data_IF_681584512409
#
_entry.id   IF_681584512409
#
_cell.length_a   1.000
_cell.length_b   1.000
_cell.length_c   1.000
_cell.angle_alpha   90.00
_cell.angle_beta   90.00
_cell.angle_gamma   90.00
#
_symmetry.space_group_name_H-M   'P 1'
#
loop_
_entity.id
_entity.type
_entity.pdbx_description
1 polymer ?
#
# COMPACT_ATOMS: atom_id res chain seq x y z
N UNK A 1 -12.52 -6.68 -16.33
CA UNK A 1 -11.62 -6.59 -15.84
C UNK A 1 -10.06 -7.28 -16.64
N UNK A 2 -8.55 -6.33 -16.89
CA UNK A 2 -7.70 -6.98 -17.55
C UNK A 2 -7.52 -8.44 -16.49
N UNK A 3 -7.39 -9.52 -17.98
CA UNK A 3 -7.16 -10.83 -18.29
C UNK A 3 -5.64 -11.52 -19.00
N UNK A 4 -4.63 -11.37 -17.85
CA UNK A 4 -3.55 -12.10 -18.82
C UNK A 4 -3.87 -13.65 -19.04
N UNK A 5 -3.69 -14.38 -20.23
CA UNK A 5 -3.75 -15.30 -20.37
C UNK A 5 -2.47 -15.86 -22.08
N UNK A 6 -1.78 -17.06 -21.74
CA UNK A 6 -0.76 -17.73 -22.30
C UNK A 6 -0.88 -19.03 -22.21
N UNK A 7 -1.16 -19.64 -23.67
CA UNK A 7 -1.48 -20.84 -23.78
C UNK A 7 -0.79 -20.93 -25.51
N UNK A 8 0.54 -22.21 -25.59
CA UNK A 8 1.17 -22.06 -26.88
C UNK A 8 0.44 -22.55 -28.08
N UNK A 9 -1.30 -23.29 -27.33
CA UNK A 9 -1.99 -23.77 -28.34
C UNK A 9 -3.04 -22.27 -29.48
N UNK A 10 -2.78 -22.08 -30.36
CA UNK A 10 -3.57 -21.22 -30.97
C UNK A 10 -5.51 -21.78 -31.29
N UNK A 11 -5.90 -22.85 -30.68
CA UNK A 11 -7.34 -22.90 -30.41
C UNK A 11 -7.91 -22.60 -29.50
N UNK A 12 -6.66 -23.74 -28.16
CA UNK A 12 -6.72 -22.73 -26.70
C UNK A 12 -6.93 -21.52 -26.44
N UNK A 13 -6.07 -21.10 -26.70
CA UNK A 13 -5.95 -18.93 -26.76
C UNK A 13 -7.39 -18.36 -27.37
N UNK A 14 -7.47 -18.80 -28.82
CA UNK A 14 -8.73 -18.49 -29.43
C UNK A 14 -10.29 -18.76 -28.91
N UNK A 15 -10.35 -19.66 -28.08
CA UNK A 15 -11.71 -20.37 -27.02
C UNK A 15 -11.33 -19.27 -25.63
N UNK A 16 -9.86 -18.90 -25.15
CA UNK A 16 -10.25 -18.01 -24.35
C UNK A 16 -10.83 -17.23 -23.91
N UNK A 17 -9.55 -16.70 -25.26
CA UNK A 17 -10.41 -14.95 -25.68
C UNK A 17 -11.51 -14.89 -26.00
N UNK A 18 -12.16 -15.81 -26.40
CA UNK A 18 -13.49 -16.21 -27.28
C UNK A 18 -14.39 -15.81 -25.56
N UNK A 19 -14.33 -16.81 -24.87
CA UNK A 19 -14.74 -16.71 -23.23
C UNK A 19 -14.83 -15.42 -22.62
N UNK A 20 -13.39 -15.12 -22.56
CA UNK A 20 -13.13 -13.64 -21.94
C UNK A 20 -13.63 -12.38 -22.27
N UNK A 21 -13.89 -12.53 -23.56
CA UNK A 21 -15.04 -11.38 -24.31
C UNK A 21 -16.22 -11.22 -24.05
N UNK A 22 -16.99 -12.87 -23.97
CA UNK A 22 -18.07 -12.47 -23.72
C UNK A 22 -18.34 -12.60 -22.58
N UNK A 23 -17.60 -12.61 -21.11
CA UNK A 23 -17.27 -12.35 -19.78
C UNK A 23 -17.08 -10.60 -19.97
N UNK A 24 -17.05 -9.87 -20.91
CA UNK A 24 -16.87 -8.32 -20.64
C UNK A 24 -15.31 -8.37 -20.09
N UNK A 25 -14.58 -8.89 -20.36
CA UNK A 25 -13.08 -8.81 -19.82
C UNK A 25 -12.17 -8.30 -20.94
N UNK A 26 -11.35 -7.44 -20.63
CA UNK A 26 -9.87 -7.23 -21.38
C UNK A 26 -9.33 -8.33 -21.62
N UNK A 27 -9.17 -9.32 -22.63
CA UNK A 27 -7.79 -10.30 -22.84
C UNK A 27 -6.87 -10.05 -23.57
N UNK A 28 -5.57 -10.16 -22.62
CA UNK A 28 -4.18 -10.13 -23.33
C UNK A 28 -3.96 -11.42 -23.58
N UNK A 29 -3.11 -11.89 -24.86
CA UNK A 29 -3.14 -13.02 -24.89
C UNK A 29 -1.15 -13.12 -25.51
N UNK A 30 -0.97 -14.25 -24.75
CA UNK A 30 0.59 -14.32 -24.95
C UNK A 30 0.58 -15.67 -25.32
N UNK A 31 1.33 -15.96 -26.62
CA UNK A 31 1.91 -17.39 -26.98
C UNK A 31 2.93 -18.77 -26.58
N UNK A 32 3.49 -17.38 -25.48
CA UNK A 32 4.58 -18.50 -24.38
C UNK A 32 4.73 -17.42 -23.13
N UNK A 33 5.24 -17.99 -22.39
CA UNK A 33 5.71 -17.65 -21.03
C UNK A 33 6.73 -16.61 -21.44
N UNK A 34 7.38 -16.69 -21.93
CA UNK A 34 8.36 -15.21 -22.25
C UNK A 34 7.37 -13.88 -22.03
N UNK A 35 6.35 -14.00 -23.52
CA UNK A 35 5.34 -12.93 -23.79
C UNK A 35 4.65 -12.16 -22.78
N UNK A 36 4.44 -13.91 -21.96
CA UNK A 36 3.33 -13.55 -20.75
C UNK A 36 4.19 -12.90 -19.37
N UNK A 37 4.96 -13.10 -19.50
CA UNK A 37 6.08 -12.56 -18.03
C UNK A 37 6.66 -11.16 -18.38
N UNK A 38 6.89 -10.74 -19.82
CA UNK A 38 7.14 -9.22 -20.37
C UNK A 38 6.09 -8.51 -20.42
N UNK A 39 4.82 -8.96 -20.83
CA UNK A 39 3.15 -8.13 -20.72
C UNK A 39 2.96 -8.12 -19.20
N UNK A 40 3.13 -9.23 -18.43
CA UNK A 40 2.94 -8.78 -16.81
C UNK A 40 3.95 -7.73 -16.35
N UNK A 41 4.84 -7.58 -16.15
CA UNK A 41 5.98 -6.74 -16.15
C UNK A 41 5.36 -5.21 -16.84
N UNK A 42 5.43 -5.38 -17.95
CA UNK A 42 4.55 -4.18 -18.49
C UNK A 42 3.04 -3.53 -17.56
N UNK A 43 2.31 -3.99 -17.80
CA UNK A 43 1.06 -3.77 -16.80
C UNK A 43 0.84 -5.47 -16.21
N UNK A 44 1.00 -4.94 -14.72
CA UNK A 44 0.41 -6.65 -14.14
C UNK A 44 -1.44 -6.89 -14.39
N UNK A 45 -1.80 -7.78 -14.03
CA UNK A 45 -2.78 -7.77 -14.90
C UNK A 45 -3.50 -8.68 -12.95
N UNK A 46 -4.74 -8.21 -12.55
CA UNK A 46 -5.47 -9.15 -11.62
C UNK A 46 -6.03 -10.52 -11.45
N UNK A 47 -5.86 -11.10 -13.22
CA UNK A 47 -6.17 -12.66 -13.14
C UNK A 47 -5.16 -12.83 -14.39
N UNK A 48 -4.51 -13.98 -14.07
CA UNK A 48 -3.67 -14.47 -15.06
C UNK A 48 -4.31 -15.90 -15.45
N UNK A 49 -3.99 -16.70 -16.52
CA UNK A 49 -4.44 -17.46 -16.56
C UNK A 49 -2.99 -18.48 -17.63
N UNK A 50 -2.24 -19.28 -17.38
CA UNK A 50 -1.05 -20.22 -18.05
C UNK A 50 -1.72 -21.36 -18.23
N UNK A 51 -1.17 -21.84 -19.32
CA UNK A 51 -1.02 -23.04 -19.43
C UNK A 51 0.30 -23.62 -19.17
N UNK A 52 0.34 -24.64 -18.46
CA UNK A 52 1.68 -25.62 -17.91
C UNK A 52 2.88 -25.80 -18.74
N UNK A 53 2.18 -26.20 -20.12
CA UNK A 53 3.46 -26.73 -20.97
C UNK A 53 3.62 -25.66 -21.93
N UNK A 54 3.97 -24.92 -21.97
CA UNK A 54 4.59 -23.42 -22.97
C UNK A 54 6.17 -24.02 -22.95
N UNK A 55 6.37 -23.57 -24.59
CA UNK A 55 7.83 -23.78 -24.72
C UNK A 55 8.85 -22.18 -24.00
N UNK A 56 10.30 -22.95 -24.07
CA UNK A 56 11.22 -22.26 -23.27
C UNK A 56 10.26 -21.72 -21.72
N UNK A 57 9.60 -21.06 -21.49
CA UNK A 57 9.52 -20.62 -19.85
C UNK A 57 7.93 -21.02 -19.96
N UNK A 58 8.19 -22.44 -19.55
CA UNK A 58 6.75 -23.08 -18.70
C UNK A 58 6.05 -22.14 -17.93
N UNK A 59 4.98 -22.43 -17.60
CA UNK A 59 3.51 -21.92 -16.56
C UNK A 59 4.09 -21.65 -15.41
N UNK A 60 4.23 -22.68 -14.97
CA UNK A 60 4.72 -22.75 -13.45
C UNK A 60 6.10 -21.89 -13.02
N UNK A 61 7.09 -21.74 -13.95
CA UNK A 61 8.15 -20.78 -13.56
C UNK A 61 7.56 -19.46 -13.94
N UNK A 62 6.78 -19.38 -15.18
CA UNK A 62 5.96 -17.59 -14.85
C UNK A 62 4.93 -17.38 -13.55
N UNK A 63 4.32 -18.48 -12.95
CA UNK A 63 3.30 -18.12 -11.91
C UNK A 63 4.26 -17.96 -10.62
N UNK A 64 6.10 -18.75 -10.36
CA UNK A 64 7.00 -18.39 -9.88
C UNK A 64 7.16 -16.73 -9.44
N UNK A 65 7.64 -16.52 -10.83
CA UNK A 65 7.97 -14.92 -11.03
C UNK A 65 7.08 -14.12 -10.75
N UNK A 66 5.33 -14.51 -11.05
CA UNK A 66 4.41 -13.64 -10.67
C UNK A 66 4.55 -13.45 -9.21
N UNK A 67 4.41 -14.74 -7.93
CA UNK A 67 4.90 -14.50 -6.60
C UNK A 67 5.82 -13.74 -6.31
N UNK A 68 6.93 -13.55 -7.00
CA UNK A 68 8.18 -12.73 -6.62
C UNK A 68 8.35 -11.07 -7.14
N UNK A 69 6.53 -10.90 -7.61
CA UNK A 69 6.71 -9.48 -8.00
C UNK A 69 5.86 -8.89 -7.36
N UNK A 70 5.90 -7.59 -7.12
CA UNK A 70 5.07 -6.52 -6.25
C UNK A 70 3.77 -7.00 -6.21
N UNK A 71 3.49 -6.67 -7.58
CA UNK A 71 1.87 -6.99 -7.55
C UNK A 71 1.17 -8.67 -7.42
N UNK A 72 2.50 -9.67 -6.65
CA UNK A 72 1.70 -11.08 -6.30
C UNK A 72 0.45 -11.09 -5.72
N UNK A 73 0.54 -10.02 -4.61
CA UNK A 73 -1.00 -10.10 -3.81
C UNK A 73 -2.39 -9.60 -4.27
N UNK A 74 -1.88 -8.84 -5.40
CA UNK A 74 -3.38 -8.35 -6.43
C UNK A 74 -3.44 -9.23 -7.55
N UNK A 75 -2.76 -10.39 -7.84
CA UNK A 75 -2.78 -11.38 -9.03
C UNK A 75 -3.60 -12.61 -8.91
N UNK A 76 -4.63 -12.94 -9.25
CA UNK A 76 -4.92 -14.52 -9.03
C UNK A 76 -4.27 -15.02 -9.95
N UNK A 77 -3.76 -15.94 -10.02
CA UNK A 77 -3.41 -16.93 -10.95
C UNK A 77 -4.29 -18.49 -11.02
N UNK A 78 -4.69 -18.71 -11.97
CA UNK A 78 -5.43 -19.65 -12.89
C UNK A 78 -4.32 -20.72 -13.56
N UNK A 79 -3.60 -21.79 -13.44
CA UNK A 79 -2.95 -22.68 -13.63
C UNK A 79 -4.02 -23.55 -14.93
N UNK A 80 -3.63 -23.72 -16.51
CA UNK A 80 -4.54 -24.72 -17.04
C UNK A 80 -3.31 -26.05 -17.30
N UNK A 81 -3.73 -26.87 -16.94
CA UNK A 81 -3.20 -28.40 -17.77
C UNK A 81 -4.11 -29.28 -17.91
N UNK A 82 -3.10 -30.26 -18.48
CA UNK A 82 -3.25 -31.39 -19.73
C UNK A 82 -3.49 -32.59 -18.49
N UNK A 83 -3.15 -32.83 -17.36
CA UNK A 83 -2.54 -33.75 -16.48
C UNK A 83 -3.40 -33.34 -15.45
N UNK A 84 -3.65 -34.49 -14.64
CA UNK A 84 -4.87 -34.59 -13.36
C UNK A 84 -4.14 -35.66 -12.61
N UNK A 85 -3.01 -35.57 -12.60
CA UNK A 85 -1.94 -36.59 -11.96
C UNK A 85 -1.51 -35.62 -10.36
N UNK A 86 -1.64 -36.52 -9.38
CA UNK A 86 -1.51 -36.07 -8.16
C UNK A 86 0.13 -35.07 -7.94
N UNK A 87 0.75 -35.53 -8.98
CA UNK A 87 2.43 -34.85 -9.09
C UNK A 87 2.06 -33.36 -9.59
N UNK A 88 1.58 -33.45 -10.60
CA UNK A 88 1.44 -32.25 -11.18
C UNK A 88 0.62 -31.22 -10.42
N UNK A 89 -0.45 -31.66 -9.38
CA UNK A 89 -1.66 -30.52 -8.58
C UNK A 89 -0.55 -29.93 -7.49
N UNK A 90 0.44 -31.24 -7.15
CA UNK A 90 1.43 -30.97 -5.83
C UNK A 90 2.34 -29.78 -6.28
N UNK A 91 2.85 -29.50 -7.79
CA UNK A 91 3.53 -28.79 -8.74
C UNK A 91 3.21 -27.29 -8.63
N UNK A 92 1.98 -27.12 -8.81
CA UNK A 92 0.94 -26.58 -9.40
C UNK A 92 0.55 -25.36 -8.04
N UNK A 93 0.55 -25.70 -7.16
CA UNK A 93 0.51 -25.50 -5.63
C UNK A 93 1.76 -25.00 -4.74
N UNK A 94 2.76 -25.77 -5.30
CA UNK A 94 3.98 -25.23 -5.11
C UNK A 94 4.35 -24.08 -5.74
N UNK A 95 4.00 -23.55 -7.46
CA UNK A 95 4.34 -22.80 -7.72
C UNK A 95 3.68 -21.36 -7.34
N UNK A 96 2.72 -21.36 -6.36
CA UNK A 96 1.42 -20.37 -5.70
C UNK A 96 0.36 -20.07 -6.67
N UNK A 97 -0.14 -21.07 -7.03
CA UNK A 97 -1.10 -21.03 -8.35
C UNK A 97 -2.25 -21.17 -7.04
N UNK A 98 -3.36 -20.01 -7.69
CA UNK A 98 -4.83 -19.83 -7.15
C UNK A 98 -5.83 -20.86 -6.97
N UNK A 99 -6.05 -21.27 -8.53
CA UNK A 99 -6.59 -22.01 -8.84
C UNK A 99 -6.16 -22.89 -10.24
N UNK A 100 -6.88 -24.07 -10.53
CA UNK A 100 -6.50 -24.66 -11.84
C UNK A 100 -7.54 -25.78 -12.76
N UNK A 101 -7.10 -25.60 -13.83
CA UNK A 101 -8.61 -26.39 -14.70
C UNK A 101 -7.47 -27.23 -15.61
N UNK A 102 -8.42 -28.40 -15.50
CA UNK A 102 -7.58 -29.26 -16.26
C UNK A 102 -8.14 -29.43 -17.72
N UNK A 103 -7.64 -29.80 -18.58
CA UNK A 103 -7.53 -29.96 -20.33
C UNK A 103 -8.44 -31.60 -20.41
N UNK A 104 -9.34 -31.31 -21.24
CA UNK A 104 -10.06 -30.23 -22.17
C UNK A 104 -11.23 -29.82 -21.39
N UNK A 105 -10.97 -28.68 -21.34
CA UNK A 105 -12.63 -28.09 -20.49
C UNK A 105 -13.81 -27.77 -21.23
N UNK A 106 -14.70 -27.53 -20.64
CA UNK A 106 -15.89 -26.56 -21.18
C UNK A 106 -15.36 -25.43 -21.48
N UNK A 107 -16.20 -24.02 -22.24
CA UNK A 107 -16.12 -22.84 -21.78
C UNK A 107 -17.24 -22.67 -20.80
N UNK A 108 -18.05 -23.71 -20.16
CA UNK A 108 -19.29 -23.23 -19.04
C UNK A 108 -18.39 -23.30 -17.50
N UNK A 109 -17.63 -24.78 -18.04
CA UNK A 109 -16.24 -24.77 -16.49
C UNK A 109 -15.29 -23.61 -16.32
N UNK A 110 -15.21 -22.42 -17.79
CA UNK A 110 -13.88 -21.91 -17.80
C UNK A 110 -14.53 -20.69 -17.30
N UNK A 111 -15.98 -20.28 -17.91
CA UNK A 111 -16.71 -19.15 -17.24
C UNK A 111 -16.95 -18.99 -16.01
N UNK A 112 -17.14 -20.16 -15.35
CA UNK A 112 -17.34 -20.25 -14.00
C UNK A 112 -15.86 -20.33 -13.17
N UNK A 113 -15.22 -20.69 -13.17
CA UNK A 113 -13.77 -20.87 -12.88
C UNK A 113 -13.31 -18.78 -12.70
N UNK A 114 -13.27 -18.16 -14.22
CA UNK A 114 -13.12 -16.96 -14.04
C UNK A 114 -14.43 -15.86 -13.71
N UNK A 115 -15.23 -16.36 -13.07
CA UNK A 115 -16.09 -15.43 -12.24
C UNK A 115 -15.62 -15.57 -10.76
N UNK A 116 -15.47 -17.29 -10.43
CA UNK A 116 -15.40 -17.48 -8.91
C UNK A 116 -13.84 -16.45 -8.57
N UNK A 117 -12.54 -16.77 -9.52
CA UNK A 117 -11.86 -16.33 -9.44
C UNK A 117 -11.75 -14.37 -9.20
N UNK A 118 -13.13 -13.47 -10.36
CA UNK A 118 -13.08 -12.19 -10.46
C UNK A 118 -13.91 -12.20 -9.01
N UNK A 119 -14.70 -12.60 -8.56
CA UNK A 119 -15.53 -12.57 -7.00
C UNK A 119 -14.48 -12.31 -5.64
N UNK A 120 -13.34 -13.51 -5.79
CA UNK A 120 -12.36 -13.12 -5.17
C UNK A 120 -11.08 -12.26 -5.01
N UNK A 121 -11.36 -11.62 -6.54
CA UNK A 121 -9.86 -10.50 -6.56
C UNK A 121 -11.07 -9.13 -5.86
N UNK A 122 -12.15 -8.97 -6.62
CA UNK A 122 -12.71 -8.01 -6.01
C UNK A 122 -12.88 -8.25 -3.94
N UNK A 123 -12.98 -9.30 -3.70
CA UNK A 123 -13.36 -9.72 -1.74
C UNK A 123 -11.80 -9.27 -1.45
N UNK A 124 -10.50 -9.34 -2.12
CA UNK A 124 -9.55 -9.47 -2.00
C UNK A 124 -8.88 -8.10 -1.10
N UNK A 125 -9.95 -7.29 -2.76
CA UNK A 125 -9.33 -5.74 -3.03
C UNK A 125 -10.02 -4.87 -1.76
N UNK A 126 -11.44 -5.25 -1.43
CA UNK A 126 -12.09 -4.67 -0.53
C UNK A 126 -11.97 -4.94 0.80
N UNK A 127 -11.15 -6.23 1.17
CA UNK A 127 -10.72 -6.51 2.60
C UNK A 127 -9.49 -5.84 2.67
N UNK A 128 -8.18 -6.04 1.99
CA UNK A 128 -7.33 -5.36 2.07
C UNK A 128 -7.69 -3.30 2.36
N UNK A 129 -8.49 -2.81 1.65
CA UNK A 129 -9.08 -1.60 1.52
C UNK A 129 -9.84 -1.55 3.13
N UNK A 130 -10.24 -2.04 3.58
CA UNK A 130 -11.34 -2.29 4.79
C UNK A 130 -9.60 -2.31 6.25
N UNK A 131 -8.99 -3.10 5.72
CA UNK A 131 -7.81 -3.23 6.71
C UNK A 131 -6.64 -2.17 6.62
N UNK A 132 -6.42 -1.76 5.55
CA UNK A 132 -5.72 -0.31 5.63
C UNK A 132 -6.48 0.91 5.93
N UNK A 133 -7.92 0.86 6.05
CA UNK A 133 -8.48 1.85 6.85
C UNK A 133 -8.39 1.60 8.17
N UNK A 134 -8.30 0.42 9.07
CA UNK A 134 -8.16 0.65 10.29
C UNK A 134 -7.18 0.26 10.61
N UNK A 135 -5.92 0.14 10.18
CA UNK A 135 -4.68 0.53 10.71
C UNK A 135 -4.82 2.06 10.80
N UNK A 136 -4.81 2.75 9.24
CA UNK A 136 -5.18 4.58 9.39
C UNK A 136 -6.15 4.73 10.78
N UNK A 137 -6.79 4.32 11.21
CA UNK A 137 -7.88 5.00 11.92
C UNK A 137 -7.34 4.71 13.27
N UNK A 138 -6.34 3.42 13.84
CA UNK A 138 -5.76 2.97 14.50
C UNK A 138 -4.50 3.91 14.87
N UNK A 139 -3.99 4.30 13.89
CA UNK A 139 -2.51 4.82 14.01
C UNK A 139 -2.89 6.72 14.53
N UNK A 140 -4.04 7.04 13.55
CA UNK A 140 -4.48 8.47 14.23
C UNK A 140 -4.74 8.29 15.74
N UNK A 141 -5.48 7.47 16.27
CA UNK A 141 -6.15 7.26 17.45
C UNK A 141 -5.20 7.39 18.61
N UNK A 142 -3.59 6.41 18.15
CA UNK A 142 -2.94 5.98 18.83
C UNK A 142 -2.31 7.74 19.09
N UNK A 143 -1.59 8.61 17.80
CA UNK A 143 -1.16 9.98 17.89
C UNK A 143 -2.39 10.88 18.66
N UNK A 144 -3.41 11.21 18.47
CA UNK A 144 -4.08 11.77 19.69
C UNK A 144 -4.23 11.48 21.18
N UNK A 145 -4.13 10.09 21.40
CA UNK A 145 -3.79 10.24 22.93
C UNK A 145 -2.39 10.16 23.25
N UNK A 146 -1.80 9.97 22.34
CA UNK A 146 0.00 10.41 23.12
C UNK A 146 0.38 11.99 22.73
N UNK A 147 -0.50 12.85 21.90
CA UNK A 147 -0.31 14.34 21.80
C UNK A 147 -1.32 15.14 22.91
N UNK A 148 -2.50 14.58 23.44
CA UNK A 148 -3.21 14.80 24.54
C UNK A 148 -2.34 15.28 25.93
N UNK A 149 -1.63 13.39 25.71
CA UNK A 149 -0.49 13.20 27.09
C UNK A 149 0.71 14.35 27.04
N UNK A 150 1.24 14.63 26.03
CA UNK A 150 2.07 15.56 25.57
C UNK A 150 1.82 17.01 25.47
N UNK A 151 1.17 17.49 25.07
CA UNK A 151 0.14 19.02 25.93
C UNK A 151 0.47 19.43 27.14
N UNK A 152 -0.11 18.61 28.26
CA UNK A 152 -0.28 18.54 29.52
C UNK A 152 1.24 18.37 29.55
N UNK A 153 2.00 17.52 29.83
CA UNK A 153 3.48 17.33 30.06
C UNK A 153 4.17 18.11 29.47
N UNK A 154 4.22 19.14 28.63
CA UNK A 154 4.89 19.82 28.01
C UNK A 154 4.55 21.43 28.74
N UNK A 155 3.31 21.66 28.25
CA UNK A 155 2.35 23.03 28.97
C UNK A 155 2.92 23.16 30.20
N UNK A 156 3.09 22.22 31.18
CA UNK A 156 3.66 22.30 32.76
C UNK A 156 4.60 22.91 33.21
N UNK A 157 5.66 22.78 32.39
CA UNK A 157 7.04 23.28 32.46
C UNK A 157 7.43 24.58 31.73
N UNK A 158 6.65 24.47 31.13
CA UNK A 158 6.23 25.83 29.95
C UNK A 158 5.93 26.95 31.03
N UNK A 159 4.27 26.82 31.53
CA UNK A 159 3.99 27.69 32.38
C UNK A 159 4.91 28.12 33.32
N UNK A 160 5.27 27.09 34.14
CA UNK A 160 6.33 27.46 35.14
C UNK A 160 7.20 28.30 35.05
N UNK A 161 8.12 27.77 33.76
CA UNK A 161 9.01 29.05 32.78
C UNK A 161 8.56 30.43 32.80
N UNK A 162 7.43 30.42 31.98
CA UNK A 162 6.88 31.87 31.81
C UNK A 162 6.63 32.52 33.24
N UNK A 163 6.02 31.95 34.20
CA UNK A 163 5.66 32.34 34.99
C UNK A 163 7.24 32.88 36.15
N UNK A 164 7.82 32.04 36.27
CA UNK A 164 8.94 32.59 36.87
C UNK A 164 9.93 33.89 36.12
N UNK A 165 9.57 33.58 34.42
CA UNK A 165 10.48 35.02 33.88
C UNK A 165 9.83 36.11 34.24
N UNK A 166 8.18 35.84 33.93
CA UNK A 166 7.25 37.26 34.41
C UNK A 166 7.77 37.77 35.56
N UNK A 167 7.85 36.80 37.00
CA UNK A 167 7.98 37.23 38.59
C UNK A 167 9.56 38.16 37.67
N UNK A 168 10.49 37.29 37.52
CA UNK A 168 11.69 38.54 37.40
C UNK A 168 11.63 39.66 36.77
N UNK A 169 10.80 39.70 35.42
CA UNK A 169 10.26 40.91 34.84
C UNK A 169 10.01 42.44 35.83
N UNK A 170 9.41 41.76 36.84
CA UNK A 170 8.54 42.74 37.71
C UNK A 170 9.85 43.42 39.15
N UNK A 171 11.08 42.83 38.96
CA UNK A 171 11.93 43.34 39.94
C UNK A 171 13.03 44.28 39.08
N UNK A 172 12.93 45.11 40.26
CA UNK A 172 13.78 46.53 39.96
C UNK A 172 15.16 46.69 39.78
N UNK A 173 16.16 46.78 39.23
CA UNK A 173 17.44 46.69 39.27
C UNK A 173 18.28 45.63 38.04
N UNK A 174 17.14 45.08 37.32
CA UNK A 174 17.67 44.33 36.02
C UNK A 174 18.70 45.07 35.00
N UNK A 175 19.93 44.52 35.06
CA UNK A 175 20.20 45.06 33.36
C UNK A 175 19.35 44.99 32.02
N UNK A 176 19.75 45.62 31.11
CA UNK A 176 19.35 46.13 30.32
C UNK A 176 19.58 44.60 29.09
N UNK A 177 20.57 43.85 29.70
CA UNK A 177 20.93 42.63 28.70
C UNK A 177 19.99 41.50 29.39
N UNK A 178 20.01 41.43 30.74
CA UNK A 178 18.92 40.69 31.71
C UNK A 178 17.63 40.60 31.16
N UNK A 179 16.94 42.25 31.32
CA UNK A 179 15.91 41.98 30.48
C UNK A 179 16.04 41.76 29.18
N UNK A 180 16.75 41.72 28.68
CA UNK A 180 16.61 40.98 27.01
C UNK A 180 16.16 39.98 26.93
N UNK A 181 17.35 39.21 27.61
CA UNK A 181 17.44 37.79 27.74
C UNK A 181 16.14 36.76 28.62
N UNK A 182 15.61 37.79 29.54
CA UNK A 182 14.13 37.52 30.30
C UNK A 182 13.23 37.31 28.62
N UNK A 183 13.04 38.90 27.90
CA UNK A 183 11.58 38.25 26.71
C UNK A 183 12.18 37.49 25.69
N UNK A 184 13.44 36.86 25.62
CA UNK A 184 13.61 35.89 24.42
C UNK A 184 13.34 34.57 24.81
N UNK A 185 13.41 34.38 26.31
CA UNK A 185 13.36 33.39 26.98
C UNK A 185 11.38 33.41 27.12
N UNK A 186 10.97 34.14 27.39
CA UNK A 186 9.31 34.12 27.44
C UNK A 186 8.68 34.08 25.77
N UNK A 187 9.34 34.56 24.71
CA UNK A 187 8.80 34.76 23.42
C UNK A 187 9.20 33.22 23.03
N UNK A 188 10.19 32.62 22.96
CA UNK A 188 10.72 30.97 22.90
C UNK A 188 9.53 29.96 23.47
N UNK A 189 9.83 30.52 25.19
CA UNK A 189 8.53 29.50 25.76
C UNK A 189 6.50 29.81 24.90
N UNK A 190 6.66 30.52 24.34
CA UNK A 190 5.56 30.85 24.37
C UNK A 190 4.92 30.15 22.59
N UNK A 191 6.73 30.43 21.56
CA UNK A 191 6.61 29.82 20.38
C UNK A 191 6.66 27.88 20.35
N UNK A 192 6.99 28.20 21.36
CA UNK A 192 6.86 26.13 22.04
C UNK A 192 5.74 26.15 22.52
N UNK A 193 4.89 26.53 23.42
CA UNK A 193 3.21 25.93 23.69
C UNK A 193 2.43 26.65 22.36
N UNK A 194 2.50 27.08 21.52
CA UNK A 194 1.52 27.36 20.09
C UNK A 194 1.83 26.29 18.96
N UNK A 195 3.21 26.16 19.46
CA UNK A 195 3.66 24.00 18.06
C UNK A 195 2.59 23.14 18.82
N UNK A 196 2.90 23.27 20.30
CA UNK A 196 2.32 21.84 20.92
C UNK A 196 0.65 22.08 21.05
N UNK A 197 0.29 23.06 21.11
CA UNK A 197 -0.99 23.39 20.88
C UNK A 197 -1.67 23.11 19.26
N UNK A 198 -1.11 23.58 18.14
CA UNK A 198 -1.33 23.12 17.09
C UNK A 198 -1.64 21.82 16.57
N UNK A 199 -0.34 21.22 17.38
CA UNK A 199 -0.14 19.22 17.72
C UNK A 199 -1.51 18.86 17.79
N UNK A 200 -1.87 19.09 19.37
CA UNK A 200 -3.07 18.93 19.41
C UNK A 200 -4.11 18.77 18.38
N UNK A 201 -3.99 20.04 17.80
CA UNK A 201 -5.47 19.81 17.01
C UNK A 201 -5.49 19.59 15.90
N UNK A 202 -4.35 18.82 15.26
CA UNK A 202 -3.74 18.04 14.28
C UNK A 202 -5.38 16.81 14.21
N UNK A 203 -6.37 16.83 13.53
CA UNK A 203 -7.40 15.57 13.10
C UNK A 203 -6.79 15.04 12.00
N UNK A 204 -6.21 15.38 11.42
CA UNK A 204 -5.56 14.33 10.12
C UNK A 204 -4.41 14.89 9.96
N UNK A 205 -2.77 14.70 10.38
CA UNK A 205 -2.10 14.17 10.34
C UNK A 205 -1.41 13.86 8.92
N UNK A 206 -1.29 14.91 8.06
CA UNK A 206 -0.24 14.77 7.24
C UNK A 206 0.72 14.81 6.77
N UNK A 207 2.00 13.70 6.64
CA UNK A 207 2.97 13.46 6.80
C UNK A 207 4.64 13.98 5.71
N UNK A 208 4.68 15.23 6.06
CA UNK A 208 5.93 15.47 4.71
C UNK A 208 7.19 14.59 4.61
N UNK A 209 8.01 14.59 3.73
CA UNK A 209 9.80 13.78 3.16
C UNK A 209 10.39 14.82 3.78
N UNK A 210 11.05 15.08 4.49
CA UNK A 210 12.05 16.25 5.35
C UNK A 210 13.44 15.70 5.03
N UNK A 211 13.57 14.96 4.79
CA UNK A 211 14.95 14.38 4.31
C UNK A 211 15.06 13.28 3.93
N UNK A 212 15.83 12.56 2.86
CA UNK A 212 16.04 11.64 2.13
C UNK A 212 15.69 10.10 3.19
N UNK A 213 14.31 9.52 2.87
CA UNK A 213 14.19 9.18 4.03
C UNK A 213 13.65 9.10 5.64
N UNK A 214 13.08 10.55 5.90
CA UNK A 214 12.13 10.56 6.95
C UNK A 214 11.37 11.05 6.82
N UNK A 215 9.99 10.79 7.02
CA UNK A 215 8.50 11.77 7.17
C UNK A 215 8.53 11.80 8.28
N UNK A 216 8.29 13.67 8.50
CA UNK A 216 7.85 14.22 9.50
C UNK A 216 5.95 14.52 9.29
N UNK A 217 5.87 15.06 10.51
CA UNK A 217 4.25 15.33 10.38
C UNK A 217 4.26 17.16 10.09
N UNK A 218 2.97 17.81 8.81
CA UNK A 218 3.12 18.67 8.75
C UNK A 218 2.51 19.68 9.39
N UNK A 219 3.54 20.45 10.39
CA UNK A 219 2.43 21.27 11.59
C UNK A 219 2.18 22.94 10.57
N UNK A 220 2.65 22.92 9.25
CA UNK A 220 2.03 24.28 8.63
C UNK A 220 2.97 25.63 8.73
N UNK A 221 3.84 24.74 9.28
CA UNK A 221 5.59 25.93 9.58
C UNK A 221 5.79 25.92 7.96
N UNK A 222 5.88 26.67 7.74
CA UNK A 222 6.47 27.28 6.26
C UNK A 222 7.71 27.49 7.13
N UNK A 223 8.99 27.27 6.33
CA UNK A 223 10.32 28.03 6.90
C UNK A 223 10.20 29.56 5.94
N UNK A 224 10.54 30.33 7.12
CA UNK A 224 10.34 31.65 7.02
C UNK A 224 11.57 31.66 5.95
N UNK A 225 11.18 32.35 5.33
CA UNK A 225 11.85 34.11 4.31
C UNK A 225 12.97 34.22 4.61
N UNK A 226 14.16 33.93 5.18
CA UNK A 226 15.31 34.61 5.35
C UNK A 226 15.82 35.51 4.26
N UNK A 227 15.19 36.98 4.28
CA UNK A 227 16.23 38.15 3.79
C UNK A 227 17.15 38.45 4.39
#
# INVERSE_FOLDING_TARGET
MRVLCADDDVIARALLEAVLIDGGHEAVMAEDGKHAWESFQDAPAPLVVLDINMPGLDGLTVCRLIREHPAANETFVIMVTARDGRDDLRSVLAAGADDYVTKPTSPENLRARLEIAGQRIVQNAARRAAEAEVARSRWLAGIGETTIALEHEINNPLSALLGHAELLLMYEGLSAEQLDSLRVIQEQAARIAEVVRRLAKLKNPQSVEYLAGSRMLDLGMRPGSTT
#
